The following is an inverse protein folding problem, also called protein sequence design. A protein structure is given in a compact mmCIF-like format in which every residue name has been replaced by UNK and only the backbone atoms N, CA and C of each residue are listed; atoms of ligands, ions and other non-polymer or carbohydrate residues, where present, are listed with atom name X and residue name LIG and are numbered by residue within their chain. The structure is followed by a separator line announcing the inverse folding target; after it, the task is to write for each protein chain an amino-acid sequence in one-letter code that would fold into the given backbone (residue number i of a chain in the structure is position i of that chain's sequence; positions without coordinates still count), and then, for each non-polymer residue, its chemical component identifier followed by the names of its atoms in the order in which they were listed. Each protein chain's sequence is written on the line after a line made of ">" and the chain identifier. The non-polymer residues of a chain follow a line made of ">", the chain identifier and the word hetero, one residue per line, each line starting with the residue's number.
data_IF_086974648292
#
_entry.id   IF_086974648292
#
_cell.length_a   1.000
_cell.length_b   1.000
_cell.length_c   1.000
_cell.angle_alpha   90.00
_cell.angle_beta   90.00
_cell.angle_gamma   90.00
#
_symmetry.space_group_name_H-M   'P 1'
#
loop_
_entity.id
_entity.type
_entity.pdbx_description
1 polymer ?
#
# COMPACT_ATOMS: atom_id res chain seq x y z
N UNK A 1 29.40 17.09 -16.50
CA UNK A 1 28.72 15.67 -17.48
C UNK A 1 27.20 16.01 -16.87
N UNK A 2 25.94 16.64 -17.84
CA UNK A 2 24.17 16.77 -17.22
C UNK A 2 23.87 15.53 -17.20
N UNK A 3 23.04 15.70 -16.76
CA UNK A 3 22.04 14.18 -16.41
C UNK A 3 21.09 14.30 -17.82
N UNK A 4 20.82 15.21 -18.37
CA UNK A 4 20.18 15.88 -19.26
C UNK A 4 20.43 15.23 -20.81
N UNK A 5 21.66 14.96 -21.34
CA UNK A 5 22.43 14.17 -21.96
C UNK A 5 22.09 12.55 -22.20
N UNK A 6 21.71 12.15 -21.07
CA UNK A 6 21.34 10.51 -21.09
C UNK A 6 19.87 10.44 -21.77
N UNK A 7 19.93 9.20 -22.60
CA UNK A 7 18.82 8.55 -22.92
C UNK A 7 17.63 8.24 -22.15
N UNK A 8 15.79 8.68 -22.40
CA UNK A 8 14.84 8.81 -21.51
C UNK A 8 14.59 8.06 -21.01
N UNK A 9 15.53 6.59 -21.45
CA UNK A 9 15.15 4.60 -20.73
C UNK A 9 16.02 4.72 -19.63
N UNK A 10 17.38 5.38 -19.71
CA UNK A 10 18.37 5.23 -18.74
C UNK A 10 17.98 5.78 -17.61
N UNK A 11 17.52 7.23 -18.15
CA UNK A 11 16.99 8.23 -17.22
C UNK A 11 15.52 7.80 -15.98
N UNK A 12 14.89 7.12 -16.86
CA UNK A 12 13.63 6.12 -16.13
C UNK A 12 14.07 5.39 -15.48
N UNK A 13 14.81 4.56 -16.01
CA UNK A 13 15.41 3.14 -15.05
C UNK A 13 16.09 3.68 -14.02
N UNK A 14 16.41 4.53 -13.76
CA UNK A 14 17.47 4.85 -12.91
C UNK A 14 16.63 5.93 -11.37
N UNK A 15 15.61 6.26 -11.82
CA UNK A 15 15.04 7.04 -10.95
C UNK A 15 13.58 5.68 -10.75
N UNK A 16 13.40 5.05 -11.22
CA UNK A 16 12.34 3.63 -10.76
C UNK A 16 13.22 2.92 -9.31
N UNK A 17 14.65 3.01 -9.25
CA UNK A 17 15.27 2.82 -8.27
C UNK A 17 15.56 3.52 -7.08
N UNK A 18 15.42 5.06 -7.24
CA UNK A 18 15.64 5.86 -6.11
C UNK A 18 14.46 6.10 -5.02
N UNK A 19 14.46 6.28 -4.00
CA UNK A 19 13.80 7.21 -2.79
C UNK A 19 12.51 7.44 -3.32
N UNK A 20 11.68 7.10 -3.17
CA UNK A 20 10.05 7.78 -3.13
C UNK A 20 10.26 9.08 -3.13
N UNK A 21 10.96 9.69 -1.95
CA UNK A 21 10.64 11.16 -1.36
C UNK A 21 11.85 11.94 -2.50
N UNK A 22 13.07 10.77 -2.71
CA UNK A 22 13.99 11.79 -3.78
C UNK A 22 13.68 12.38 -4.85
N UNK A 23 12.82 10.89 -5.61
CA UNK A 23 11.96 11.69 -6.71
C UNK A 23 10.67 12.76 -6.81
N UNK A 24 9.95 12.37 -5.49
CA UNK A 24 9.42 13.93 -5.24
C UNK A 24 10.34 15.55 -5.71
N UNK A 25 11.14 14.99 -4.77
CA UNK A 25 12.31 16.36 -4.39
C UNK A 25 13.11 16.50 -6.33
N UNK A 26 13.44 15.28 -6.91
CA UNK A 26 13.65 15.35 -8.15
C UNK A 26 12.77 16.18 -9.24
N UNK A 27 11.91 15.64 -9.00
CA UNK A 27 10.56 16.26 -9.95
C UNK A 27 10.26 18.26 -9.76
N UNK A 28 10.41 18.34 -8.68
CA UNK A 28 10.33 19.79 -7.99
C UNK A 28 11.55 20.74 -8.79
N UNK A 29 12.51 20.34 -8.94
CA UNK A 29 13.77 20.54 -9.53
C UNK A 29 13.41 21.56 -10.70
N UNK A 30 14.32 22.94 -11.28
CA UNK A 30 13.89 23.24 -12.46
C UNK A 30 13.93 22.94 -13.85
N UNK A 31 14.22 21.41 -14.05
CA UNK A 31 14.15 20.96 -15.05
C UNK A 31 12.74 20.10 -15.38
N UNK A 32 12.45 20.71 -16.61
CA UNK A 32 10.76 20.15 -17.33
C UNK A 32 11.08 18.44 -17.34
N UNK A 33 12.22 17.85 -17.93
CA UNK A 33 12.70 16.60 -18.35
C UNK A 33 12.08 16.13 -16.98
N UNK A 34 12.86 16.19 -15.88
CA UNK A 34 12.32 15.49 -14.75
C UNK A 34 11.12 15.65 -13.89
N UNK A 35 10.56 17.00 -13.87
CA UNK A 35 9.40 17.03 -13.63
C UNK A 35 8.00 16.24 -14.59
N UNK A 36 8.56 16.02 -16.05
CA UNK A 36 7.27 15.04 -16.63
C UNK A 36 7.53 13.93 -16.39
N UNK A 37 8.33 13.18 -16.25
CA UNK A 37 9.25 11.84 -16.10
C UNK A 37 8.54 11.58 -14.43
N UNK A 38 8.87 12.37 -13.56
CA UNK A 38 8.13 12.03 -12.08
C UNK A 38 6.60 12.34 -12.07
N UNK A 39 6.06 13.18 -13.17
CA UNK A 39 4.53 12.55 -13.56
C UNK A 39 4.07 11.43 -13.87
N UNK A 40 4.93 10.75 -14.48
CA UNK A 40 4.49 9.67 -15.49
C UNK A 40 3.59 8.58 -14.05
N UNK A 41 2.98 7.92 -14.82
CA UNK A 41 2.44 6.92 -13.54
C UNK A 41 2.95 5.39 -13.84
N UNK A 42 3.85 5.43 -15.20
CA UNK A 42 4.56 4.00 -15.22
C UNK A 42 6.00 3.95 -14.24
N UNK A 43 6.42 4.86 -14.08
CA UNK A 43 7.10 5.01 -13.11
C UNK A 43 6.71 5.18 -11.71
N UNK A 44 5.74 5.55 -11.45
CA UNK A 44 5.06 5.49 -10.40
C UNK A 44 4.29 3.96 -9.57
N UNK A 45 4.36 3.46 -10.69
CA UNK A 45 3.85 2.03 -10.47
C UNK A 45 5.42 1.11 -10.92
N UNK A 46 6.67 1.60 -10.90
CA UNK A 46 7.85 0.85 -10.80
C UNK A 46 7.89 0.59 -9.56
N UNK A 47 8.11 2.48 -9.00
CA UNK A 47 8.73 2.37 -7.48
C UNK A 47 7.76 2.08 -6.47
N UNK A 48 6.20 1.92 -6.93
CA UNK A 48 5.30 1.26 -5.54
C UNK A 48 5.77 -0.28 -5.74
N UNK A 49 6.10 -0.93 -6.96
CA UNK A 49 6.12 -2.57 -6.68
C UNK A 49 7.76 -2.52 -6.22
N UNK A 50 8.78 -1.77 -6.11
CA UNK A 50 10.07 -2.19 -5.43
C UNK A 50 9.71 -1.73 -4.16
N UNK A 51 9.01 -0.66 -3.95
CA UNK A 51 8.74 -0.48 -2.11
C UNK A 51 8.07 -1.45 -1.81
N UNK A 52 7.39 -2.10 -2.14
CA UNK A 52 6.27 -3.23 -1.38
C UNK A 52 7.52 -4.57 -1.51
N UNK A 53 7.99 -5.04 -2.34
CA UNK A 53 9.05 -5.66 -2.33
C UNK A 53 9.85 -5.46 -1.70
N UNK A 54 10.44 -4.45 -0.99
CA UNK A 54 10.98 -4.24 0.17
C UNK A 54 10.54 -4.19 1.81
N UNK A 55 9.63 -3.97 1.62
CA UNK A 55 8.77 -3.77 2.99
C UNK A 55 8.19 -4.77 3.00
N UNK A 56 8.06 -6.48 2.31
CA UNK A 56 7.11 -6.94 2.87
C UNK A 56 5.88 -7.22 3.09
N UNK A 57 5.53 -5.60 2.65
CA UNK A 57 4.67 -5.14 3.12
C UNK A 57 2.59 -5.11 1.98
N UNK A 58 2.96 -6.42 0.71
CA UNK A 58 1.41 -6.76 0.33
C UNK A 58 2.18 -7.52 -0.72
N UNK A 59 0.84 -8.73 -0.67
CA UNK A 59 0.78 -9.83 -1.56
C UNK A 59 1.09 -9.02 -2.85
N UNK A 60 1.67 -9.39 -3.88
CA UNK A 60 2.38 -8.92 -5.10
C UNK A 60 0.92 -9.06 -6.07
N UNK A 61 0.02 -9.25 -5.84
CA UNK A 61 -1.37 -9.75 -6.82
C UNK A 61 -2.12 -8.88 -6.78
N UNK A 62 -2.45 -8.03 -5.61
CA UNK A 62 -3.64 -6.52 -6.07
C UNK A 62 -2.86 -5.59 -6.37
N UNK A 63 -3.20 -5.41 -7.97
CA UNK A 63 -3.19 -4.09 -8.60
C UNK A 63 -3.56 -2.95 -7.98
N UNK A 64 -2.74 -2.48 -7.83
CA UNK A 64 -3.21 -1.22 -7.23
C UNK A 64 -3.87 -0.27 -8.13
N UNK A 65 -5.12 -0.33 -8.08
CA UNK A 65 -6.33 0.12 -9.23
C UNK A 65 -6.70 1.50 -9.32
N UNK A 66 -5.47 2.66 -8.27
CA UNK A 66 -5.42 3.28 -9.02
C UNK A 66 -4.55 4.26 -10.13
N UNK A 67 -5.63 4.41 -11.27
CA UNK A 67 -5.15 4.67 -12.26
C UNK A 67 -4.37 6.11 -12.01
N UNK A 68 -4.01 7.01 -11.10
CA UNK A 68 -4.44 8.10 -10.61
C UNK A 68 -2.52 8.29 -10.11
N UNK A 69 -1.53 8.96 -10.48
CA UNK A 69 -0.24 9.83 -10.47
C UNK A 69 -0.21 9.80 -8.40
N UNK A 70 -1.14 10.62 -8.04
CA UNK A 70 -1.31 11.02 -6.81
C UNK A 70 -1.50 10.26 -5.91
N UNK A 71 -2.53 8.87 -6.15
CA UNK A 71 -2.66 7.46 -5.40
C UNK A 71 -1.31 6.54 -4.93
N UNK A 72 -0.71 6.63 -6.50
CA UNK A 72 0.58 5.99 -6.29
C UNK A 72 1.91 6.68 -5.57
N UNK A 73 1.99 7.45 -5.67
CA UNK A 73 2.60 8.65 -4.68
C UNK A 73 2.90 8.95 -3.30
N UNK A 74 1.36 8.51 -3.04
CA UNK A 74 1.12 8.35 -1.77
C UNK A 74 0.98 7.11 -1.20
N UNK A 75 0.96 5.95 -1.87
CA UNK A 75 1.07 4.76 -1.55
C UNK A 75 2.88 4.75 -1.47
N UNK A 76 3.72 5.25 -2.35
CA UNK A 76 5.16 4.76 -2.31
C UNK A 76 6.03 5.90 -1.05
N UNK A 77 5.20 6.46 -0.49
CA UNK A 77 5.81 7.56 0.39
C UNK A 77 5.21 6.80 1.47
N UNK A 78 3.92 5.99 1.50
CA UNK A 78 3.57 5.32 2.82
C UNK A 78 4.33 5.43 3.97
N UNK A 79 5.63 4.26 4.11
CA UNK A 79 6.53 3.68 4.77
C UNK A 79 7.36 4.88 5.13
N UNK A 80 7.54 5.54 4.89
CA UNK A 80 8.33 6.85 5.02
C UNK A 80 7.40 8.09 5.93
N UNK A 81 6.42 8.08 5.38
CA UNK A 81 5.31 8.94 6.93
C UNK A 81 4.98 8.30 7.59
N UNK A 82 4.95 6.97 7.74
CA UNK A 82 4.58 6.23 9.14
C UNK A 82 5.77 5.96 9.72
N UNK A 83 6.68 6.07 9.49
CA UNK A 83 8.07 5.41 10.01
C UNK A 83 8.21 7.57 10.67
N UNK A 84 8.07 8.28 10.56
CA UNK A 84 8.33 9.79 10.25
C UNK A 84 7.08 9.87 11.77
N UNK A 85 6.06 9.88 11.74
CA UNK A 85 4.48 9.44 12.20
C UNK A 85 5.08 8.92 13.88
N UNK A 86 5.91 7.91 13.61
CA UNK A 86 6.05 6.59 15.31
C UNK A 86 7.78 7.89 15.20
N UNK A 87 8.34 8.43 14.86
CA UNK A 87 9.21 8.82 15.47
C UNK A 87 9.08 10.52 16.36
N UNK A 88 8.02 11.25 15.65
CA UNK A 88 7.46 12.07 15.89
C UNK A 88 6.57 11.64 17.45
N UNK A 89 6.03 10.49 17.44
CA UNK A 89 5.23 10.10 18.86
C UNK A 89 6.09 9.82 19.88
N UNK A 90 7.46 9.23 19.89
CA UNK A 90 8.27 8.98 20.40
C UNK A 90 9.01 10.00 21.03
N UNK A 91 9.25 10.99 20.40
CA UNK A 91 9.62 12.32 20.56
C UNK A 91 8.96 13.46 21.44
N UNK A 92 7.44 13.33 21.38
CA UNK A 92 6.63 14.63 21.79
C UNK A 92 5.80 13.88 22.89
N UNK A 93 5.50 12.62 23.42
CA UNK A 93 4.64 11.77 23.84
C UNK A 93 3.37 11.47 23.59
N UNK A 94 2.79 11.94 22.21
CA UNK A 94 1.97 11.85 21.23
C UNK A 94 1.91 10.66 21.24
N UNK A 95 0.53 10.44 21.52
CA UNK A 95 -0.27 9.06 21.38
C UNK A 95 -0.89 8.86 19.94
N UNK A 96 -0.58 7.89 19.00
CA UNK A 96 -0.65 8.06 17.75
C UNK A 96 -2.62 7.69 17.96
N UNK A 97 -3.20 7.97 17.21
CA UNK A 97 -4.73 7.93 17.13
C UNK A 97 -5.08 7.03 15.69
N UNK A 98 -5.66 6.23 16.24
CA UNK A 98 -6.33 5.85 14.63
C UNK A 98 -6.78 6.74 13.63
N UNK A 99 -6.37 6.82 12.32
CA UNK A 99 -6.76 7.95 11.35
C UNK A 99 -8.58 7.50 10.19
N UNK A 100 -8.87 6.05 10.84
CA UNK A 100 -9.78 5.52 10.59
C UNK A 100 -10.21 4.16 11.36
N UNK A 101 -11.44 4.20 11.12
CA UNK A 101 -12.09 2.58 11.70
C UNK A 101 -13.09 2.35 10.82
N UNK A 102 -12.80 0.78 10.39
CA UNK A 102 -13.57 0.23 9.69
C UNK A 102 -14.74 -1.49 10.59
N UNK A 103 -15.62 -1.19 10.03
CA UNK A 103 -16.26 -2.86 10.76
C UNK A 103 -16.69 -3.70 9.59
N UNK A 104 -16.61 -4.88 10.49
CA UNK A 104 -16.59 -5.85 9.21
C UNK A 104 -17.34 -6.90 10.08
N UNK A 105 -18.51 -7.07 9.87
CA UNK A 105 -19.71 -8.25 9.86
C UNK A 105 -19.55 -9.02 9.87
N UNK A 106 -20.17 -10.31 10.90
CA UNK A 106 -19.48 -11.50 10.75
C UNK A 106 -21.51 -12.20 10.22
N UNK A 107 -21.71 -12.97 9.31
CA UNK A 107 -22.99 -13.71 9.20
C UNK A 107 -23.71 -13.96 10.73
N UNK A 108 -24.55 -13.98 10.67
CA UNK A 108 -25.88 -14.58 11.91
C UNK A 108 -25.38 -15.79 11.91
N UNK A 109 -24.84 -16.15 13.27
CA UNK A 109 -24.87 -17.78 13.75
C UNK A 109 -22.93 -17.70 13.35
N UNK A 110 -22.16 -16.86 12.51
CA UNK A 110 -20.93 -16.76 12.87
C UNK A 110 -19.90 -15.84 13.98
N UNK A 111 -18.82 -16.84 14.43
CA UNK A 111 -17.84 -15.97 15.16
C UNK A 111 -16.52 -15.70 14.46
N UNK A 112 -15.69 -14.47 14.39
CA UNK A 112 -14.17 -14.63 13.79
C UNK A 112 -13.29 -14.87 15.24
N UNK A 113 -13.24 -16.34 15.03
CA UNK A 113 -12.14 -17.00 15.75
C UNK A 113 -10.38 -16.36 15.36
N UNK A 114 -10.43 -15.59 14.37
CA UNK A 114 -9.10 -14.93 14.01
C UNK A 114 -9.17 -13.90 13.19
N UNK A 115 -8.44 -12.65 13.42
CA UNK A 115 -8.19 -11.49 12.48
C UNK A 115 -7.07 -11.30 12.13
N UNK A 116 -6.38 -11.21 11.03
CA UNK A 116 -5.02 -10.67 10.63
C UNK A 116 -5.25 -9.90 9.51
N UNK A 117 -4.62 -8.66 10.09
CA UNK A 117 -4.73 -7.30 9.05
C UNK A 117 -2.86 -7.93 8.21
N UNK A 118 -2.65 -7.78 6.89
CA UNK A 118 -1.90 -8.32 6.18
C UNK A 118 -1.25 -6.86 5.96
N UNK A 119 -0.04 -7.13 6.55
CA UNK A 119 0.83 -5.36 5.88
C UNK A 119 0.04 -4.73 4.88
N UNK A 120 0.78 -3.32 5.47
CA UNK A 120 0.08 -2.74 4.13
C UNK A 120 -1.45 -1.97 4.45
N UNK A 121 -2.14 -2.73 5.68
CA UNK A 121 -3.57 -2.49 6.95
C UNK A 121 -4.31 -2.68 5.63
N UNK A 122 -4.54 -2.67 4.27
CA UNK A 122 -5.75 -2.49 3.20
C UNK A 122 -6.86 -3.71 3.43
N UNK A 123 -6.13 -5.08 3.75
CA UNK A 123 -6.80 -6.07 3.69
C UNK A 123 -6.57 -7.14 4.76
N UNK A 124 -7.90 -7.39 5.06
CA UNK A 124 -7.90 -7.94 6.36
C UNK A 124 -8.35 -9.50 5.91
N UNK A 125 -7.77 -10.21 7.10
CA UNK A 125 -7.89 -12.01 6.78
C UNK A 125 -9.06 -11.85 8.43
N UNK A 126 -9.93 -12.64 7.84
CA UNK A 126 -10.60 -13.46 9.42
C UNK A 126 -10.93 -14.83 9.10
N UNK A 127 -10.68 -15.46 10.24
CA UNK A 127 -11.02 -17.31 10.33
C UNK A 127 -12.46 -17.30 11.48
N UNK A 128 -13.06 -17.98 10.83
CA UNK A 128 -13.87 -18.39 11.44
C UNK A 128 -14.21 -19.53 11.48
N UNK A 129 -15.59 -20.58 12.27
CA UNK A 129 -15.44 -22.05 12.07
C UNK A 129 -15.62 -22.66 10.98
N UNK A 130 -16.65 -21.73 9.66
CA UNK A 130 -17.42 -22.01 8.63
C UNK A 130 -16.54 -21.72 7.45
N UNK A 131 -15.12 -21.00 7.89
CA UNK A 131 -13.88 -20.87 6.99
C UNK A 131 -13.57 -19.95 7.03
N UNK A 132 -12.75 -19.07 5.97
CA UNK A 132 -12.00 -18.10 5.74
C UNK A 132 -12.35 -16.99 5.08
N UNK A 133 -12.15 -15.53 5.44
CA UNK A 133 -12.57 -14.47 4.64
C UNK A 133 -11.55 -13.43 4.21
N UNK A 134 -11.02 -12.93 2.90
CA UNK A 134 -10.48 -11.73 3.06
C UNK A 134 -11.25 -10.61 2.80
N UNK A 135 -10.92 -9.53 2.94
CA UNK A 135 -11.81 -8.35 3.32
C UNK A 135 -10.81 -7.48 2.53
N UNK A 136 -11.49 -6.38 1.97
CA UNK A 136 -10.74 -5.26 1.71
C UNK A 136 -11.37 -3.78 2.48
N UNK A 137 -10.35 -2.80 3.34
CA UNK A 137 -10.54 -2.39 3.70
C UNK A 137 -10.72 -0.44 3.22
N UNK A 138 -10.06 -0.45 2.29
CA UNK A 138 -9.96 0.72 1.67
C UNK A 138 -11.85 1.56 1.42
N UNK A 139 -12.51 0.44 1.45
CA UNK A 139 -14.10 1.01 1.71
C UNK A 139 -14.64 0.98 2.61
N UNK A 140 -15.49 1.90 2.63
CA UNK A 140 -16.91 1.55 4.10
C UNK A 140 -18.13 1.74 3.76
N UNK A 141 -18.93 0.62 4.03
CA UNK A 141 -18.19 -0.54 4.07
C UNK A 141 -17.28 -0.90 4.05
N UNK A 142 -16.32 -2.21 4.36
CA UNK A 142 -15.40 -3.03 4.42
C UNK A 142 -16.01 -4.55 3.27
N UNK A 143 -15.30 -4.18 2.12
CA UNK A 143 -15.33 -4.92 0.99
C UNK A 143 -15.45 -6.62 1.00
N UNK A 144 -16.08 -7.86 1.10
CA UNK A 144 -15.63 -8.96 1.14
C UNK A 144 -15.25 -9.30 -0.36
N UNK A 145 -13.61 -9.57 -0.22
CA UNK A 145 -13.43 -10.06 -1.89
C UNK A 145 -13.61 -11.70 -2.13
N UNK A 146 -13.02 -12.67 -1.39
CA UNK A 146 -13.47 -13.75 -0.99
C UNK A 146 -13.78 -14.31 -0.04
N UNK A 147 -14.24 -15.68 0.55
CA UNK A 147 -14.54 -16.54 0.61
C UNK A 147 -14.45 -17.99 0.75
N UNK A 148 -13.49 -18.42 1.62
CA UNK A 148 -13.51 -19.88 1.17
C UNK A 148 -13.90 -20.69 2.60
N UNK A 149 -14.92 -21.34 2.13
CA UNK A 149 -15.67 -22.14 3.26
C UNK A 149 -14.49 -23.55 3.57
N UNK A 150 -14.72 -23.62 4.88
CA UNK A 150 -14.60 -25.29 5.16
C UNK A 150 -15.47 -25.67 5.25
N UNK A 151 -15.94 -26.66 4.56
CA UNK A 151 -16.86 -27.88 4.98
C UNK A 151 -16.68 -28.99 5.63
N UNK A 152 -16.78 -28.72 7.12
CA UNK A 152 -16.62 -29.46 8.05
C UNK A 152 -17.97 -30.18 7.77
N UNK A 153 -17.86 -31.15 7.15
CA UNK A 153 -18.64 -32.16 7.21
C UNK A 153 -18.80 -32.80 8.52
N UNK A 154 -20.02 -32.44 9.16
CA UNK A 154 -20.11 -32.75 10.32
C UNK A 154 -20.25 -34.31 10.42
N UNK A 155 -19.39 -34.83 10.90
CA UNK A 155 -19.43 -36.35 11.65
C UNK A 155 -19.12 -36.35 12.83
N UNK A 156 -20.29 -36.14 13.62
CA UNK A 156 -20.62 -36.24 14.95
C UNK A 156 -22.47 -36.63 15.12
#
# INVERSE_FOLDING_TARGET
>A
MSLTTLPLDIILTMITFMDPLDVINLAQTHCKLLHDVGEQNTVWGGIVRQVRERNVAYPFNLLSHSSHTTTLRHEATAPARFFNLLKKSQHDGYVLKPKSHRFVVARPGEQFRTLRLIPGGQILVTASSNGLKLWDLAYAPARLLHAWHLNVYDHL
#
